data_IF_361919435561
#
_entry.id   IF_361919435561
#
_cell.length_a   1.000
_cell.length_b   1.000
_cell.length_c   1.000
_cell.angle_alpha   90.00
_cell.angle_beta   90.00
_cell.angle_gamma   90.00
#
_symmetry.space_group_name_H-M   'P 1'
#
loop_
_entity.id
_entity.type
_entity.pdbx_description
1 polymer ?
#
# COMPACT_ATOMS: atom_id res chain seq x y z
N UNK A 1 -1.66 2.19 -14.98
CA UNK A 1 -2.36 3.50 -15.63
C UNK A 1 -3.70 2.99 -15.57
N UNK A 2 -3.77 1.47 -16.02
CA UNK A 2 -4.82 1.03 -16.64
C UNK A 2 -6.57 1.48 -15.86
N UNK A 3 -6.56 1.36 -14.48
CA UNK A 3 -7.42 1.52 -13.58
C UNK A 3 -7.86 3.56 -13.42
N UNK A 4 -7.32 4.50 -13.83
CA UNK A 4 -7.45 5.53 -14.13
C UNK A 4 -7.34 6.27 -15.43
N UNK A 5 -8.57 7.30 -15.78
CA UNK A 5 -8.17 7.76 -17.14
C UNK A 5 -6.94 9.02 -16.30
N UNK A 6 -6.21 8.97 -17.15
CA UNK A 6 -4.71 9.91 -17.38
C UNK A 6 -5.41 11.32 -17.50
N UNK A 7 -4.60 12.33 -16.54
CA UNK A 7 -4.88 13.83 -17.33
C UNK A 7 -3.70 14.31 -16.81
N UNK A 8 -2.98 15.36 -18.05
CA UNK A 8 -2.09 15.86 -17.21
C UNK A 8 -2.20 16.91 -16.43
N UNK A 9 -3.81 17.88 -16.71
CA UNK A 9 -4.06 18.99 -15.13
C UNK A 9 -3.52 18.06 -14.00
N UNK A 10 -4.15 16.98 -13.77
CA UNK A 10 -4.17 16.35 -12.63
C UNK A 10 -2.32 16.08 -11.81
N UNK A 11 -2.15 16.30 -10.58
CA UNK A 11 -1.11 15.54 -10.34
C UNK A 11 -1.29 14.29 -9.34
N UNK A 12 0.10 13.43 -9.77
CA UNK A 12 -0.21 11.98 -9.09
C UNK A 12 0.83 11.57 -7.91
N UNK A 13 0.44 10.86 -6.84
CA UNK A 13 1.45 11.02 -5.46
C UNK A 13 1.52 9.02 -5.83
N UNK A 14 2.09 8.54 -6.26
CA UNK A 14 1.97 7.17 -6.46
C UNK A 14 2.80 6.44 -4.87
N UNK A 15 2.81 5.57 -4.11
CA UNK A 15 3.08 5.33 -2.80
C UNK A 15 3.40 3.84 -3.01
N UNK A 16 4.22 3.41 -3.45
CA UNK A 16 4.85 1.76 -3.32
C UNK A 16 5.40 1.75 -1.71
N UNK A 17 5.39 0.36 -1.98
CA UNK A 17 5.85 -0.75 -0.49
C UNK A 17 6.06 -1.99 -1.26
N UNK A 18 7.29 -2.14 -0.13
CA UNK A 18 7.64 -3.80 -0.54
C UNK A 18 6.41 -5.30 -0.63
N UNK A 19 6.43 -5.36 -1.66
CA UNK A 19 5.13 -6.09 -1.44
C UNK A 19 5.34 -7.34 -0.40
N UNK A 20 6.06 -7.78 -0.09
CA UNK A 20 6.08 -9.20 1.61
C UNK A 20 5.81 -8.31 2.54
N UNK A 21 6.19 -6.85 2.59
CA UNK A 21 5.45 -5.75 3.75
C UNK A 21 4.05 -5.55 3.37
N UNK A 22 3.39 -5.30 1.91
CA UNK A 22 2.41 -5.37 1.49
C UNK A 22 1.34 -6.22 2.47
N UNK A 23 1.12 -7.73 1.47
CA UNK A 23 0.47 -8.21 2.07
C UNK A 23 0.40 -9.03 3.86
N UNK A 24 1.40 -8.43 4.83
CA UNK A 24 1.36 -8.62 5.98
C UNK A 24 0.36 -7.43 6.30
N UNK A 25 0.44 -6.65 5.61
CA UNK A 25 -1.00 -5.16 6.09
C UNK A 25 -1.96 -5.71 5.70
N UNK A 26 -2.50 -6.15 4.51
CA UNK A 26 -3.21 -6.20 3.76
C UNK A 26 -4.33 -7.92 4.35
N UNK A 27 -3.48 -8.85 4.79
CA UNK A 27 -3.50 -10.18 5.55
C UNK A 27 -4.42 -9.83 6.40
N UNK A 28 -3.70 -8.97 7.16
CA UNK A 28 -4.47 -8.22 9.09
C UNK A 28 -5.62 -7.35 8.49
N UNK A 29 -6.07 -6.72 7.38
CA UNK A 29 -7.16 -5.83 7.19
C UNK A 29 -8.37 -7.35 6.61
N UNK A 30 -7.53 -8.18 5.81
CA UNK A 30 -8.70 -9.07 5.32
C UNK A 30 -9.10 -10.30 6.45
N UNK A 31 -8.22 -10.81 7.16
CA UNK A 31 -8.61 -12.24 7.65
C UNK A 31 -9.44 -10.68 9.54
N UNK A 32 -9.44 -10.01 9.44
CA UNK A 32 -10.12 -8.95 10.46
C UNK A 32 -11.33 -8.38 9.78
N UNK A 33 -11.69 -8.25 8.52
CA UNK A 33 -12.93 -7.75 8.03
C UNK A 33 -14.06 -8.58 8.59
N UNK A 34 -14.89 -7.75 8.90
CA UNK A 34 -16.15 -8.59 9.37
C UNK A 34 -17.40 -8.51 7.96
N UNK A 35 -18.69 -9.06 8.58
CA UNK A 35 -19.69 -9.59 7.80
C UNK A 35 -20.60 -8.31 6.70
N UNK A 36 -20.16 -7.46 7.82
CA UNK A 36 -20.23 -6.20 6.68
C UNK A 36 -19.49 -5.59 5.54
N UNK A 37 -18.36 -5.54 5.56
CA UNK A 37 -17.36 -5.52 4.86
C UNK A 37 -17.87 -6.21 3.48
N UNK A 38 -17.85 -7.97 3.91
CA UNK A 38 -18.00 -8.71 2.28
C UNK A 38 -19.40 -8.15 2.65
N UNK A 39 -20.54 -7.84 2.67
CA UNK A 39 -21.53 -7.50 2.40
C UNK A 39 -21.40 -6.40 1.64
N UNK A 40 -20.66 -5.35 2.10
CA UNK A 40 -20.76 -3.91 0.81
C UNK A 40 -20.09 -4.54 -0.72
N UNK A 41 -18.68 -5.31 -0.32
CA UNK A 41 -18.15 -5.84 -1.60
C UNK A 41 -18.96 -6.54 -2.48
N UNK A 42 -19.50 -7.82 -1.80
CA UNK A 42 -20.08 -9.00 -2.70
C UNK A 42 -21.34 -8.58 -3.22
N UNK A 43 -22.27 -7.82 -2.57
CA UNK A 43 -23.79 -7.50 -2.50
C UNK A 43 -23.63 -5.94 -3.76
N UNK A 44 -22.62 -5.75 -4.12
CA UNK A 44 -22.14 -4.50 -4.97
C UNK A 44 -23.34 -4.90 -5.91
N UNK A 45 -24.26 -3.91 -6.74
CA UNK A 45 -24.78 -4.28 -8.28
C UNK A 45 -23.86 -4.27 -9.07
N UNK A 46 -23.85 -5.07 -9.89
CA UNK A 46 -23.18 -5.79 -10.90
C UNK A 46 -21.74 -5.68 -10.76
N UNK A 47 -21.50 -6.50 -9.81
CA UNK A 47 -20.23 -7.02 -9.68
C UNK A 47 -19.64 -7.65 -10.32
N UNK A 48 -18.50 -7.13 -10.90
CA UNK A 48 -17.76 -8.17 -12.24
C UNK A 48 -16.75 -8.79 -11.48
N UNK A 49 -16.62 -10.70 -11.83
CA UNK A 49 -15.84 -11.20 -11.21
C UNK A 49 -16.07 -11.99 -9.98
N UNK A 50 -15.62 -13.12 -9.28
CA UNK A 50 -16.04 -13.83 -8.26
C UNK A 50 -16.44 -13.24 -6.86
N UNK A 51 -16.97 -13.52 -6.34
CA UNK A 51 -17.15 -12.58 -5.00
C UNK A 51 -16.20 -12.66 -3.98
N UNK A 52 -15.53 -11.63 -2.93
CA UNK A 52 -14.53 -11.41 -2.52
C UNK A 52 -14.51 -12.99 -1.49
N UNK A 53 -13.92 -14.11 -1.14
CA UNK A 53 -13.22 -14.93 -0.25
C UNK A 53 -12.73 -14.39 1.15
N UNK A 54 -12.85 -14.96 1.92
CA UNK A 54 -12.53 -15.32 3.34
C UNK A 54 -10.93 -15.62 2.99
N UNK A 55 -9.96 -15.22 3.71
CA UNK A 55 -9.14 -15.55 3.68
C UNK A 55 -8.21 -16.93 4.51
N UNK A 56 -7.42 -17.15 3.86
CA UNK A 56 -6.79 -18.61 4.23
C UNK A 56 -6.18 -18.21 6.16
N UNK A 57 -6.14 -18.73 7.37
CA UNK A 57 -5.63 -19.14 8.49
C UNK A 57 -4.25 -18.65 8.51
N UNK A 58 -3.42 -18.96 7.64
CA UNK A 58 -2.26 -19.24 7.13
C UNK A 58 -2.32 -18.19 6.77
N UNK A 59 -1.26 -16.97 7.46
CA UNK A 59 -0.40 -16.08 6.11
C UNK A 59 0.47 -16.34 5.28
N UNK A 60 1.26 -17.83 5.51
CA UNK A 60 2.09 -18.07 4.19
C UNK A 60 0.98 -18.88 3.06
N UNK A 61 0.18 -19.29 3.36
CA UNK A 61 -1.03 -19.63 2.36
C UNK A 61 -1.03 -18.15 1.63
N UNK A 62 -1.55 -17.72 2.23
CA UNK A 62 -2.16 -16.02 1.83
C UNK A 62 -1.06 -15.51 1.05
N UNK A 63 -0.12 -15.39 1.18
CA UNK A 63 1.32 -14.84 0.54
C UNK A 63 1.44 -15.20 -0.39
N UNK A 64 1.51 -17.13 -0.58
CA UNK A 64 1.88 -17.87 -1.50
C UNK A 64 0.44 -17.86 -2.83
N UNK A 65 -0.35 -17.80 -2.10
CA UNK A 65 -1.62 -17.24 -2.93
C UNK A 65 -1.37 -16.03 -3.88
N UNK A 66 -1.16 -15.12 -3.05
CA UNK A 66 -1.23 -13.51 -3.56
C UNK A 66 0.17 -13.63 -5.14
N UNK A 67 0.90 -14.19 -4.32
CA UNK A 67 2.31 -14.13 -5.20
C UNK A 67 1.61 -15.12 -6.63
N UNK A 68 1.65 -16.29 -6.29
CA UNK A 68 1.04 -17.02 -7.76
C UNK A 68 -0.22 -16.62 -8.59
N UNK A 69 -0.88 -15.73 -7.82
CA UNK A 69 -1.86 -14.82 -8.47
C UNK A 69 -2.27 -13.13 -8.52
N UNK A 70 -1.01 -13.02 -9.05
CA UNK A 70 -0.66 -11.45 -8.84
C UNK A 70 -1.63 -10.55 -7.85
N UNK A 71 -1.79 -10.78 -6.82
CA UNK A 71 -2.08 -9.62 -6.06
C UNK A 71 -3.44 -10.11 -5.44
N UNK A 72 -3.88 -11.42 -6.64
CA UNK A 72 -5.53 -12.19 -5.88
C UNK A 72 -5.63 -12.04 -4.20
N UNK A 73 -6.68 -11.79 -3.69
CA UNK A 73 -8.19 -11.45 -4.44
C UNK A 73 -8.43 -10.21 -4.34
N UNK A 74 -7.76 -8.93 -4.78
CA UNK A 74 -7.64 -7.68 -4.46
C UNK A 74 -7.13 -7.15 -6.05
N UNK A 75 -6.10 -6.76 -6.15
CA UNK A 75 -5.38 -5.78 -7.22
C UNK A 75 -4.60 -6.41 -7.98
N UNK A 76 -4.28 -7.01 -9.79
CA UNK A 76 -2.89 -7.15 -9.95
C UNK A 76 -1.77 -6.18 -9.28
N UNK A 77 -0.82 -6.41 -8.70
CA UNK A 77 -0.50 -6.19 -7.67
C UNK A 77 1.10 -5.64 -8.82
N UNK A 78 1.65 -6.30 -9.45
CA UNK A 78 2.39 -6.31 -10.11
C UNK A 78 2.19 -5.70 -11.73
N UNK A 79 1.28 -5.76 -12.26
CA UNK A 79 0.64 -4.69 -13.15
C UNK A 79 0.86 -3.42 -12.67
N UNK A 80 -0.16 -3.25 -11.48
CA UNK A 80 -0.25 -2.07 -10.62
C UNK A 80 0.95 -1.16 -10.66
N UNK A 81 2.00 -1.82 -10.19
CA UNK A 81 3.64 -1.34 -9.81
C UNK A 81 4.05 -0.64 -11.55
N UNK A 82 4.22 -1.86 -11.92
CA UNK A 82 4.80 -1.63 -13.68
C UNK A 82 4.06 -0.54 -14.19
N UNK A 83 2.77 -0.39 -14.29
CA UNK A 83 1.77 0.66 -15.12
C UNK A 83 2.22 2.33 -14.27
N UNK A 84 2.89 2.39 -12.76
CA UNK A 84 2.69 3.65 -12.56
C UNK A 84 4.67 3.94 -12.73
N UNK A 85 5.47 2.91 -12.39
CA UNK A 85 6.68 2.93 -12.60
C UNK A 85 7.17 3.27 -14.29
N UNK A 86 6.54 2.97 -15.21
CA UNK A 86 6.00 3.16 -16.83
C UNK A 86 6.30 4.52 -16.99
N UNK A 87 5.56 5.37 -16.27
CA UNK A 87 5.35 6.54 -15.88
C UNK A 87 5.99 7.47 -15.41
N UNK A 88 7.32 7.03 -15.03
CA UNK A 88 7.65 7.56 -14.04
C UNK A 88 8.36 9.39 -14.32
N UNK A 89 9.03 9.08 -15.76
CA UNK A 89 8.99 10.41 -16.07
C UNK A 89 8.52 11.58 -16.44
N UNK A 90 7.24 11.36 -15.88
CA UNK A 90 5.66 11.94 -16.40
C UNK A 90 6.76 13.45 -15.25
N UNK A 91 6.16 14.38 -15.81
CA UNK A 91 6.12 15.55 -14.58
C UNK A 91 5.38 15.84 -13.71
N UNK A 92 3.95 15.31 -13.62
CA UNK A 92 3.40 15.28 -12.60
C UNK A 92 2.75 13.70 -12.45
N UNK A 93 3.59 13.29 -12.29
CA UNK A 93 3.49 11.85 -11.36
C UNK A 93 5.36 11.75 -9.95
N UNK A 94 4.68 11.94 -9.26
CA UNK A 94 5.42 11.83 -7.86
C UNK A 94 5.30 10.24 -7.55
N UNK A 95 6.57 9.48 -7.50
CA UNK A 95 7.25 8.15 -6.73
C UNK A 95 7.57 8.33 -5.41
N UNK A 96 7.01 7.94 -4.42
CA UNK A 96 7.43 7.78 -2.93
C UNK A 96 7.25 6.33 -2.58
N UNK A 97 8.28 6.33 -1.62
CA UNK A 97 8.63 4.47 -0.92
C UNK A 97 7.80 5.05 0.38
N UNK A 98 7.25 3.84 0.58
CA UNK A 98 7.12 3.94 2.37
C UNK A 98 7.90 3.95 3.20
N UNK A 99 8.90 2.93 2.38
CA UNK A 99 10.03 2.86 3.41
C UNK A 99 11.09 4.67 3.87
N UNK A 100 10.85 5.31 2.33
CA UNK A 100 11.41 6.77 3.20
C UNK A 100 10.53 7.79 3.68
N UNK A 101 9.07 7.48 3.68
CA UNK A 101 8.31 8.12 4.21
C UNK A 101 8.44 7.80 5.93
N UNK A 102 8.73 6.27 6.51
CA UNK A 102 8.94 5.82 7.52
C UNK A 102 10.69 6.59 8.12
N UNK A 103 11.64 6.29 7.35
CA UNK A 103 13.12 6.83 7.80
C UNK A 103 12.67 8.56 7.72
N UNK A 104 12.14 9.02 7.25
CA UNK A 104 12.26 10.68 6.78
C UNK A 104 10.91 11.37 6.57
N UNK A 105 10.18 11.05 7.45
CA UNK A 105 8.59 12.00 6.76
C UNK A 105 8.64 13.27 7.09
N UNK A 106 9.31 14.04 7.57
CA UNK A 106 9.15 15.69 7.26
C UNK A 106 10.49 15.96 5.93
N UNK A 107 10.98 15.28 5.64
CA UNK A 107 11.58 15.11 4.39
C UNK A 107 10.69 14.69 3.10
N UNK A 108 10.20 13.66 3.00
CA UNK A 108 8.94 12.97 2.39
C UNK A 108 7.96 14.34 2.42
N UNK A 109 7.33 14.53 3.62
CA UNK A 109 6.02 15.64 3.17
C UNK A 109 6.22 17.00 2.77
N UNK A 110 8.02 17.59 2.69
CA UNK A 110 8.16 18.40 1.76
C UNK A 110 8.05 18.67 0.51
N UNK A 111 8.57 17.48 0.14
CA UNK A 111 9.13 16.79 -1.15
C UNK A 111 7.27 16.53 -1.80
N UNK A 112 6.63 16.33 -1.13
CA UNK A 112 5.22 16.29 -1.83
C UNK A 112 4.32 17.35 -1.91
N UNK A 113 4.68 18.66 -0.53
CA UNK A 113 4.13 19.20 -0.84
C UNK A 113 4.80 20.58 -2.27
N UNK A 114 6.37 20.28 -2.42
CA UNK A 114 6.91 20.74 -3.01
C UNK A 114 6.14 20.73 -4.59
N UNK A 115 5.97 19.41 -5.04
CA UNK A 115 5.13 18.66 -6.11
C UNK A 115 4.15 19.36 -6.02
N UNK A 116 3.20 19.04 -5.22
CA UNK A 116 1.92 19.96 -5.06
C UNK A 116 2.10 21.22 -5.42
N UNK A 117 2.54 21.65 -5.70
CA UNK A 117 3.31 23.52 -5.71
C UNK A 117 2.81 24.38 -4.44
N UNK A 118 2.59 23.77 -3.61
CA UNK A 118 2.37 24.32 -2.11
C UNK A 118 3.75 25.00 -1.34
N UNK A 119 3.30 25.90 -0.80
CA UNK A 119 4.25 26.66 0.16
C UNK A 119 4.46 26.49 1.46
N UNK A 120 5.56 25.56 1.91
CA UNK A 120 5.56 24.78 2.85
C UNK A 120 5.42 25.83 4.70
N UNK A 121 6.05 26.96 3.48
CA UNK A 121 6.36 27.92 4.80
C UNK A 121 4.97 28.73 5.18
N UNK A 122 3.99 29.08 4.44
CA UNK A 122 2.52 29.51 4.18
C UNK A 122 1.76 28.48 5.00
N UNK A 123 2.36 27.08 5.32
CA UNK A 123 1.61 26.04 5.94
C UNK A 123 1.47 25.33 7.44
N UNK A 124 0.40 25.28 7.77
CA UNK A 124 0.69 25.03 9.35
C UNK A 124 1.88 23.58 9.92
N UNK A 125 3.09 24.09 9.26
CA UNK A 125 3.95 22.99 9.16
C UNK A 125 3.84 21.96 10.04
N UNK A 126 4.18 21.79 11.38
CA UNK A 126 4.15 21.78 12.71
C UNK A 126 3.02 20.81 12.85
N UNK A 127 1.92 21.08 12.81
CA UNK A 127 0.77 20.37 12.67
C UNK A 127 0.30 19.36 11.74
N UNK A 128 1.27 19.63 10.87
CA UNK A 128 0.99 18.78 9.56
C UNK A 128 1.81 17.31 10.08
N UNK A 129 3.11 17.79 10.67
CA UNK A 129 3.45 16.66 10.82
C UNK A 129 3.43 15.65 12.12
N UNK A 130 2.10 16.53 12.79
CA UNK A 130 2.58 15.94 14.16
C UNK A 130 1.13 14.74 13.61
N UNK A 131 0.21 15.82 13.19
CA UNK A 131 -1.29 14.88 12.58
C UNK A 131 -1.27 13.68 11.87
N UNK A 132 0.21 13.94 10.81
CA UNK A 132 -0.12 12.64 9.75
C UNK A 132 1.10 11.71 10.60
N UNK A 133 1.58 11.88 11.65
CA UNK A 133 2.81 10.71 12.32
C UNK A 133 1.67 9.49 12.63
N UNK A 134 2.46 8.42 12.97
CA UNK A 134 1.72 7.08 13.13
C UNK A 134 1.32 7.21 14.62
N UNK A 135 1.77 7.66 14.99
CA UNK A 135 1.47 7.82 17.11
C UNK A 135 0.18 8.76 16.95
N UNK A 136 0.10 9.64 16.33
CA UNK A 136 -1.06 10.80 16.63
C UNK A 136 -2.18 9.58 16.26
N UNK A 137 -1.88 9.05 14.64
CA UNK A 137 -2.71 8.30 13.39
C UNK A 137 -3.43 7.15 14.19
N UNK A 138 -2.83 6.48 14.94
CA UNK A 138 -3.10 5.23 16.15
C UNK A 138 -4.00 5.60 17.00
N UNK A 139 -3.43 7.17 17.82
CA UNK A 139 -4.39 7.12 18.94
C UNK A 139 -5.86 7.71 18.41
N UNK A 140 -5.36 8.48 17.72
CA UNK A 140 -7.05 9.32 16.47
C UNK A 140 -7.59 8.08 15.86
N UNK A 141 -7.22 6.29 16.39
CA UNK A 141 -7.81 5.87 14.93
C UNK A 141 -9.33 5.93 14.43
N UNK A 142 -10.00 6.39 15.13
CA UNK A 142 -11.62 5.98 15.36
C UNK A 142 -11.98 7.18 14.04
N UNK A 143 -11.17 8.65 14.21
CA UNK A 143 -11.26 9.83 13.18
C UNK A 143 -10.39 9.97 11.92
N UNK A 144 -9.74 8.64 11.49
CA UNK A 144 -8.83 8.54 10.50
C UNK A 144 -9.43 7.16 9.84
N UNK A 145 -9.54 6.55 10.50
CA UNK A 145 -10.08 4.91 10.08
C UNK A 145 -11.47 5.19 8.62
N UNK A 146 -11.65 4.45 7.60
CA UNK A 146 -12.96 4.52 7.00
C UNK A 146 -13.97 4.00 8.16
N UNK A 147 -15.00 4.55 7.79
CA UNK A 147 -16.74 4.12 9.26
C UNK A 147 -15.89 4.12 10.20
N UNK A 148 -15.03 5.25 10.66
CA UNK A 148 -14.38 4.75 12.30
C UNK A 148 -14.04 3.40 12.26
N UNK A 149 -13.69 2.65 11.47
CA UNK A 149 -12.99 1.42 11.83
C UNK A 149 -14.37 0.19 11.44
N UNK A 150 -15.58 0.94 11.40
CA UNK A 150 -16.65 -0.19 11.68
C UNK A 150 -16.40 -1.24 10.38
N UNK A 151 -15.93 -1.47 9.65
CA UNK A 151 -15.56 -2.46 8.94
C UNK A 151 -14.57 -3.78 9.12
N UNK A 152 -13.88 -3.51 10.30
CA UNK A 152 -13.02 -4.49 11.07
C UNK A 152 -13.63 -4.75 12.48
N UNK A 153 -13.46 -6.43 12.80
CA UNK A 153 -13.35 -6.81 13.75
C UNK A 153 -12.01 -6.75 14.88
N UNK A 154 -12.22 -5.33 16.12
CA UNK A 154 -11.11 -4.47 16.77
C UNK A 154 -11.16 -3.09 15.99
N UNK A 155 -12.32 -2.94 15.44
CA UNK A 155 -12.23 -1.66 15.01
C UNK A 155 -11.39 -0.68 14.36
N UNK A 156 -10.72 0.27 14.66
CA UNK A 156 -10.01 1.56 14.23
C UNK A 156 -9.02 1.01 14.52
N UNK A 157 -8.26 0.46 15.84
CA UNK A 157 -6.97 -0.29 16.08
C UNK A 157 -6.65 -0.79 14.89
N UNK A 158 -7.38 -1.59 14.56
CA UNK A 158 -7.08 -3.07 13.39
C UNK A 158 -6.56 -2.62 11.99
N UNK A 159 -7.83 -0.80 11.98
CA UNK A 159 -7.09 -0.37 10.82
C UNK A 159 -5.70 0.59 10.79
N UNK A 160 -5.01 0.95 11.56
CA UNK A 160 -3.99 1.28 11.96
C UNK A 160 -3.18 0.57 12.47
N UNK A 161 -2.29 -1.04 12.81
CA UNK A 161 -2.25 -1.79 13.14
C UNK A 161 -0.54 -1.62 13.92
N UNK A 162 0.50 -1.57 12.89
CA UNK A 162 1.78 -1.93 13.51
C UNK A 162 3.03 -0.53 12.56
N UNK A 163 2.42 -0.31 11.54
CA UNK A 163 3.31 0.43 10.95
C UNK A 163 5.16 0.11 10.90
N UNK A 164 5.04 -0.71 10.82
CA UNK A 164 6.07 -1.54 10.94
C UNK A 164 6.67 -2.44 9.92
N UNK A 165 8.02 -2.57 8.61
CA UNK A 165 8.22 -3.24 7.70
C UNK A 165 9.54 -4.12 8.29
N UNK A 166 9.76 -5.53 7.11
CA UNK A 166 10.37 -6.40 7.57
C UNK A 166 9.51 -7.59 8.36
N UNK A 167 8.18 -7.57 8.68
CA UNK A 167 7.53 -8.64 9.28
C UNK A 167 7.81 -10.05 8.74
N UNK A 168 7.68 -10.28 7.06
CA UNK A 168 7.81 -11.19 6.87
C UNK A 168 9.66 -12.18 7.23
N UNK A 169 9.97 -11.75 7.37
CA UNK A 169 11.15 -11.70 7.67
C UNK A 169 11.67 -13.53 8.50
N UNK A 170 11.06 -13.49 9.45
CA UNK A 170 10.14 -14.02 10.47
C UNK A 170 9.20 -15.66 10.07
N UNK A 171 8.66 -15.24 8.77
CA UNK A 171 7.67 -15.80 8.85
C UNK A 171 7.83 -16.96 7.71
N UNK A 172 8.40 -16.29 6.39
CA UNK A 172 8.54 -16.66 4.78
C UNK A 172 9.90 -17.22 5.33
N UNK A 173 10.07 -18.58 4.16
CA UNK A 173 11.34 -19.33 3.92
C UNK A 173 12.37 -18.57 2.86
N UNK A 174 13.36 -19.29 3.13
CA UNK A 174 14.49 -18.40 1.95
C UNK A 174 13.63 -18.51 0.21
N UNK A 175 13.08 -20.33 0.09
CA UNK A 175 12.28 -20.26 -0.93
C UNK A 175 11.37 -19.29 -1.44
N UNK A 176 10.72 -19.02 -0.18
CA UNK A 176 9.36 -17.95 -0.46
C UNK A 176 9.86 -16.86 -0.79
N UNK A 177 10.80 -15.81 -0.40
CA UNK A 177 11.71 -14.96 -0.51
C UNK A 177 12.26 -15.33 -1.76
N UNK A 178 13.37 -16.14 -1.93
CA UNK A 178 13.60 -16.24 -3.53
C UNK A 178 12.80 -16.18 -5.00
N UNK A 179 11.85 -16.74 -4.38
CA UNK A 179 10.37 -16.76 -5.58
C UNK A 179 10.04 -15.53 -5.66
N UNK A 180 9.35 -14.92 -4.35
CA UNK A 180 9.09 -13.22 -4.81
C UNK A 180 9.97 -12.25 -5.28
N UNK A 181 11.50 -12.51 -5.14
CA UNK A 181 12.48 -11.57 -5.43
C UNK A 181 12.64 -12.18 -7.14
N UNK A 182 12.39 -13.25 -7.80
CA UNK A 182 12.51 -13.69 -8.73
C UNK A 182 11.39 -12.88 -9.77
N UNK A 183 9.81 -13.13 -9.12
CA UNK A 183 8.76 -12.80 -9.85
C UNK A 183 9.18 -11.47 -9.60
N UNK A 184 9.39 -10.80 -9.03
CA UNK A 184 9.72 -9.06 -8.96
C UNK A 184 10.12 -9.04 -10.39
N UNK A 185 11.76 -9.13 -10.12
CA UNK A 185 12.89 -9.50 -11.17
C UNK A 185 12.25 -9.37 -12.39
N UNK A 186 10.97 -10.43 -12.92
CA UNK A 186 10.70 -11.08 -14.12
C UNK A 186 9.53 -9.47 -14.37
N UNK A 187 8.53 -9.79 -13.24
CA UNK A 187 7.23 -8.37 -13.68
C UNK A 187 7.43 -7.54 -13.78
N UNK A 188 8.71 -6.77 -13.01
CA UNK A 188 9.24 -5.21 -13.16
C UNK A 188 10.64 -4.56 -13.86
N UNK A 189 10.97 -5.74 -13.98
CA UNK A 189 12.83 -5.27 -14.24
C UNK A 189 13.22 -5.20 -13.56
N UNK A 190 14.76 -5.21 -13.40
CA UNK A 190 15.89 -4.93 -12.39
C UNK A 190 15.33 -3.73 -11.67
N UNK A 191 15.37 -2.45 -11.89
CA UNK A 191 15.34 -1.03 -11.66
C UNK A 191 14.27 -0.95 -10.53
N UNK A 192 13.12 -1.35 -11.07
CA UNK A 192 11.78 -1.15 -10.54
C UNK A 192 11.58 -2.21 -9.35
N UNK A 193 12.13 -3.47 -9.79
CA UNK A 193 12.42 -4.56 -8.83
C UNK A 193 12.99 -3.90 -7.30
N UNK A 194 14.28 -3.08 -7.82
CA UNK A 194 15.05 -2.99 -7.03
C UNK A 194 14.37 -1.61 -5.87
N UNK A 195 14.16 -0.96 -6.74
CA UNK A 195 13.04 0.13 -5.86
C UNK A 195 11.87 0.03 -5.38
N UNK A 196 11.28 -0.78 -5.76
CA UNK A 196 9.96 -1.72 -4.51
C UNK A 196 10.91 -2.62 -3.44
N UNK A 197 11.68 -3.01 -3.23
CA UNK A 197 12.00 -3.61 -2.77
C UNK A 197 12.82 -2.61 -1.52
N UNK A 198 13.49 -1.59 -2.03
CA UNK A 198 14.14 -0.81 -0.99
C UNK A 198 13.62 0.28 -1.09
N UNK A 199 13.34 1.26 -1.79
CA UNK A 199 12.77 2.77 -2.17
C UNK A 199 13.89 3.33 -2.77
N UNK A 200 15.06 2.52 -3.42
CA UNK A 200 15.98 3.55 -3.58
C UNK A 200 15.63 3.64 -5.40
N UNK A 201 15.78 4.73 -5.61
CA UNK A 201 15.76 4.90 -7.39
C UNK A 201 17.06 4.36 -8.06
N UNK A 202 17.05 4.22 -9.50
CA UNK A 202 18.47 3.37 -10.03
C UNK A 202 19.22 4.82 -10.25
#
# INVERSE_FOLDING_TARGET
VDALVYSPRARYVFVARDGRDVVWSLYNHHARANDHWYALLNDTPGLVGPPMPRPPASIREYFNTWLARDGYPFWPFWDHVRGWWELRALPNLLLTHYADLKRDFPREARRIAEFLGLDADALRWDAILEHCSFDYMKRNAAAVAPLGGGLWDGGAGTFIHKGTNGRWRDTLSDEEVARYEATARERLGEDCARWLATGELP
#
